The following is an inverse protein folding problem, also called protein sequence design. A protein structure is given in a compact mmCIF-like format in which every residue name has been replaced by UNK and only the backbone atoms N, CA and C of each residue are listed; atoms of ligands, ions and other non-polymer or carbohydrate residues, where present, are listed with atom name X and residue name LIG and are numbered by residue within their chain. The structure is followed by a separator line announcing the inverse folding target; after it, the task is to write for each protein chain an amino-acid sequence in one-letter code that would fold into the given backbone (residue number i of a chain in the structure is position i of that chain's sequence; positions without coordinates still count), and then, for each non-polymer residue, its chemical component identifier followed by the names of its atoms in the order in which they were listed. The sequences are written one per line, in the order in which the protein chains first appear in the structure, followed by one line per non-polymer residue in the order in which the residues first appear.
data_IF_333283990247
#
_entry.id   IF_333283990247
#
_cell.length_a   1.000
_cell.length_b   1.000
_cell.length_c   1.000
_cell.angle_alpha   90.00
_cell.angle_beta   90.00
_cell.angle_gamma   90.00
#
_symmetry.space_group_name_H-M   'P 1'
#
loop_
_entity.id
_entity.type
_entity.pdbx_description
1 polymer ?
#
# COMPACT_ATOMS: atom_id res chain seq x y z
N UNK A 1 10.81 48.69 -32.69
CA UNK A 1 9.97 48.45 -32.47
C UNK A 1 9.62 47.02 -32.42
N UNK A 2 9.29 46.16 -31.23
CA UNK A 2 9.46 44.84 -31.11
C UNK A 2 8.19 44.35 -32.50
N UNK A 3 8.88 43.39 -33.81
CA UNK A 3 8.12 42.42 -34.33
C UNK A 3 7.44 42.02 -33.87
N UNK A 4 5.38 41.80 -34.56
CA UNK A 4 4.04 41.67 -33.91
C UNK A 4 4.30 39.78 -33.73
N UNK A 5 5.39 39.72 -34.59
CA UNK A 5 5.73 37.81 -34.28
C UNK A 5 6.04 37.47 -33.10
N UNK A 6 7.07 38.26 -31.87
CA UNK A 6 7.41 38.01 -31.33
C UNK A 6 6.70 38.17 -30.01
N UNK A 7 6.12 39.35 -30.01
CA UNK A 7 4.59 39.20 -28.73
C UNK A 7 4.24 38.05 -28.41
N UNK A 8 4.11 36.89 -28.79
CA UNK A 8 3.50 36.02 -27.65
C UNK A 8 4.56 35.53 -27.23
N UNK A 9 6.15 35.68 -27.12
CA UNK A 9 7.52 35.01 -26.18
C UNK A 9 7.41 35.97 -25.21
N UNK A 10 6.33 37.09 -24.88
CA UNK A 10 6.98 38.31 -23.70
C UNK A 10 6.41 37.42 -22.29
N UNK A 11 5.07 36.55 -22.17
CA UNK A 11 5.06 36.13 -20.93
C UNK A 11 5.92 34.72 -20.93
N UNK A 12 6.54 34.70 -21.21
CA UNK A 12 7.97 33.26 -21.22
C UNK A 12 8.93 33.64 -20.06
N UNK A 13 8.71 34.83 -19.73
CA UNK A 13 9.43 35.29 -18.20
C UNK A 13 9.14 35.72 -17.15
N UNK A 14 9.03 35.06 -15.55
CA UNK A 14 9.16 35.56 -14.80
C UNK A 14 9.34 34.50 -13.12
N UNK A 15 8.94 33.62 -13.81
CA UNK A 15 8.07 32.75 -12.65
C UNK A 15 8.49 31.22 -11.63
N UNK A 16 9.05 30.79 -12.66
CA UNK A 16 9.39 29.17 -12.01
C UNK A 16 10.47 28.61 -13.06
N UNK A 17 11.74 28.23 -12.54
CA UNK A 17 12.40 27.70 -13.27
C UNK A 17 12.47 26.22 -13.31
N UNK A 18 11.42 25.86 -12.98
CA UNK A 18 10.70 24.28 -13.75
C UNK A 18 9.16 24.49 -14.13
N UNK A 19 9.46 24.07 -15.19
CA UNK A 19 8.38 23.33 -16.14
C UNK A 19 7.56 24.78 -16.16
N UNK A 20 7.22 25.24 -17.82
CA UNK A 20 6.37 25.82 -18.01
C UNK A 20 5.35 24.12 -19.01
N UNK A 21 4.11 24.68 -18.65
CA UNK A 21 3.32 23.33 -18.94
C UNK A 21 3.31 23.32 -21.06
N UNK A 22 4.10 21.78 -20.95
CA UNK A 22 4.40 21.48 -22.36
C UNK A 22 3.14 22.01 -23.29
N UNK A 23 1.94 21.90 -22.78
CA UNK A 23 0.34 22.37 -24.05
C UNK A 23 0.50 24.07 -24.13
N UNK A 24 1.08 24.90 -23.22
CA UNK A 24 1.59 25.71 -23.44
C UNK A 24 2.86 25.87 -24.54
N UNK A 25 3.84 25.37 -23.94
CA UNK A 25 4.76 25.52 -24.82
C UNK A 25 4.69 25.10 -26.35
N UNK A 26 4.08 24.44 -26.89
CA UNK A 26 3.23 23.53 -27.56
C UNK A 26 2.35 24.69 -28.55
N UNK A 27 1.52 25.23 -28.02
CA UNK A 27 0.71 26.18 -28.51
C UNK A 27 1.06 27.58 -29.06
N UNK A 28 2.51 28.22 -28.24
CA UNK A 28 3.40 28.76 -28.73
C UNK A 28 3.72 28.86 -29.87
N UNK A 29 5.08 27.61 -29.22
CA UNK A 29 5.76 27.22 -30.71
C UNK A 29 5.29 26.51 -31.96
N UNK A 30 4.69 25.38 -32.03
CA UNK A 30 3.93 25.06 -33.14
C UNK A 30 3.48 25.83 -34.55
N UNK A 31 3.00 27.01 -34.32
CA UNK A 31 2.31 27.81 -35.15
C UNK A 31 2.92 28.69 -35.38
N UNK A 32 3.99 28.93 -34.50
CA UNK A 32 5.03 30.10 -34.88
C UNK A 32 6.34 29.19 -35.72
N UNK A 33 6.93 28.44 -35.06
CA UNK A 33 7.80 27.78 -36.54
C UNK A 33 7.27 27.04 -37.71
N UNK A 34 6.00 26.67 -37.59
CA UNK A 34 5.14 26.57 -38.75
C UNK A 34 4.69 27.78 -39.83
N UNK A 35 4.74 28.88 -39.57
CA UNK A 35 4.88 30.24 -39.90
C UNK A 35 5.87 30.96 -40.81
N UNK A 36 7.28 30.35 -39.44
CA UNK A 36 7.79 31.85 -39.82
C UNK A 36 9.63 30.58 -39.88
N UNK A 37 9.30 29.51 -39.53
CA UNK A 37 10.47 28.53 -39.72
C UNK A 37 11.40 28.77 -39.12
N UNK A 38 12.95 28.12 -39.65
CA UNK A 38 14.07 28.30 -38.98
C UNK A 38 14.79 30.15 -38.54
N UNK A 39 13.88 30.44 -40.13
CA UNK A 39 14.65 31.98 -40.16
C UNK A 39 14.56 33.13 -39.41
N UNK A 40 13.86 32.90 -38.50
CA UNK A 40 13.52 33.97 -37.08
C UNK A 40 13.92 33.36 -35.69
N UNK A 41 14.25 31.99 -35.49
CA UNK A 41 14.86 31.47 -34.16
C UNK A 41 16.12 32.16 -33.69
N UNK A 42 17.13 32.93 -34.28
CA UNK A 42 17.95 33.75 -34.15
C UNK A 42 17.89 34.97 -33.78
N UNK A 43 16.59 35.67 -34.16
CA UNK A 43 16.20 37.17 -33.74
C UNK A 43 15.44 36.89 -32.46
N UNK A 44 14.58 35.10 -32.20
CA UNK A 44 13.71 35.34 -30.86
C UNK A 44 15.08 34.76 -29.92
N UNK A 45 15.75 34.36 -30.14
CA UNK A 45 16.32 33.78 -29.13
C UNK A 45 17.58 34.98 -28.31
N UNK A 46 17.93 36.51 -29.68
CA UNK A 46 18.47 37.35 -29.40
C UNK A 46 17.98 38.37 -28.28
N UNK A 47 16.38 38.26 -28.93
CA UNK A 47 15.35 39.13 -28.15
C UNK A 47 15.17 38.61 -26.53
N UNK A 48 15.14 37.72 -26.78
CA UNK A 48 14.33 36.80 -25.38
C UNK A 48 15.24 35.59 -25.15
N UNK A 49 16.82 35.78 -24.74
CA UNK A 49 17.66 34.40 -23.53
C UNK A 49 17.21 33.26 -23.26
N UNK A 50 15.79 33.73 -22.71
CA UNK A 50 15.15 32.44 -21.93
C UNK A 50 14.66 31.40 -22.27
N UNK A 51 14.46 31.98 -23.47
CA UNK A 51 13.44 31.37 -24.80
C UNK A 51 14.30 29.96 -25.40
N UNK A 52 15.66 29.84 -25.36
CA UNK A 52 16.33 29.51 -26.09
C UNK A 52 16.38 27.96 -25.39
N UNK A 53 16.36 27.97 -23.69
CA UNK A 53 16.42 26.54 -23.24
C UNK A 53 15.43 25.56 -23.76
N UNK A 54 13.85 26.50 -23.22
CA UNK A 54 12.35 26.27 -24.00
C UNK A 54 12.59 25.70 -25.67
N UNK A 55 12.80 26.39 -26.54
CA UNK A 55 12.91 26.21 -27.43
C UNK A 55 14.16 24.47 -28.14
N UNK A 56 15.20 24.52 -27.04
CA UNK A 56 16.32 23.22 -27.20
C UNK A 56 15.14 22.00 -26.78
N UNK A 57 14.36 21.73 -25.46
CA UNK A 57 13.50 21.10 -24.64
C UNK A 57 12.19 20.73 -25.68
N UNK A 58 12.09 21.77 -26.36
CA UNK A 58 10.86 21.51 -27.21
C UNK A 58 11.07 20.48 -28.42
N UNK A 59 12.50 21.42 -29.05
CA UNK A 59 13.00 20.30 -30.01
C UNK A 59 13.16 18.84 -30.22
N UNK A 60 13.65 18.51 -28.83
CA UNK A 60 13.83 17.36 -28.53
C UNK A 60 12.79 16.40 -28.46
N UNK A 61 11.54 17.27 -27.35
CA UNK A 61 9.96 16.76 -26.99
C UNK A 61 9.29 16.07 -28.48
N UNK A 62 9.78 17.02 -30.04
CA UNK A 62 9.08 16.86 -30.70
C UNK A 62 9.88 15.95 -32.24
N UNK A 63 11.13 15.89 -31.75
CA UNK A 63 11.83 15.44 -32.85
C UNK A 63 12.63 16.20 -33.82
N UNK A 64 12.63 17.58 -33.89
CA UNK A 64 13.55 18.61 -34.32
C UNK A 64 14.58 18.68 -34.41
N UNK A 65 15.11 18.18 -35.16
CA UNK A 65 16.83 17.51 -35.66
C UNK A 65 17.35 18.72 -36.28
N UNK A 66 15.95 19.41 -37.13
CA UNK A 66 16.29 20.89 -37.94
C UNK A 66 16.75 22.07 -36.65
N UNK A 67 15.77 22.11 -36.09
CA UNK A 67 16.57 23.24 -34.52
C UNK A 67 17.29 22.93 -34.15
N UNK A 68 17.83 21.79 -32.98
CA UNK A 68 18.86 21.14 -32.67
C UNK A 68 20.18 21.26 -33.31
N UNK A 69 20.22 21.10 -34.78
CA UNK A 69 21.41 21.16 -35.93
C UNK A 69 21.32 22.79 -35.99
N UNK A 70 20.35 23.69 -35.71
CA UNK A 70 20.61 24.92 -36.36
C UNK A 70 21.13 25.67 -35.43
N UNK A 71 21.10 25.46 -33.81
CA UNK A 71 21.44 25.66 -32.84
C UNK A 71 22.70 24.73 -31.34
N UNK A 72 23.26 24.28 -32.75
CA UNK A 72 24.32 23.44 -32.13
C UNK A 72 25.36 24.18 -31.77
N UNK A 73 25.69 24.78 -32.93
CA UNK A 73 26.85 25.67 -33.36
C UNK A 73 26.87 26.99 -32.49
N UNK A 74 25.81 27.30 -31.86
CA UNK A 74 25.71 28.71 -30.72
C UNK A 74 25.47 28.47 -29.60
N UNK A 75 24.91 27.13 -28.79
CA UNK A 75 25.00 26.74 -27.62
C UNK A 75 25.28 25.89 -27.15
N UNK A 76 26.41 25.25 -25.86
CA UNK A 76 26.71 24.29 -25.37
C UNK A 76 24.79 24.09 -24.56
N UNK A 77 24.83 22.78 -25.33
CA UNK A 77 23.58 22.04 -25.23
C UNK A 77 23.82 21.20 -23.55
N UNK A 78 22.59 20.99 -23.04
CA UNK A 78 22.81 20.52 -21.50
C UNK A 78 22.28 19.18 -21.68
N UNK A 79 22.57 18.16 -21.15
CA UNK A 79 22.23 16.36 -21.24
C UNK A 79 20.77 16.53 -20.93
N UNK A 80 19.86 16.85 -20.39
CA UNK A 80 18.67 17.05 -20.31
C UNK A 80 17.97 17.10 -21.76
N UNK A 81 18.26 17.46 -22.72
CA UNK A 81 17.89 16.99 -24.12
C UNK A 81 17.97 15.99 -24.26
N UNK A 82 18.98 14.96 -23.84
CA UNK A 82 19.24 13.34 -24.06
C UNK A 82 18.06 12.57 -23.44
N UNK A 83 17.67 13.03 -22.13
CA UNK A 83 16.81 12.67 -21.49
C UNK A 83 15.56 12.85 -22.06
N UNK A 84 15.02 13.85 -22.34
CA UNK A 84 13.63 14.33 -22.88
C UNK A 84 13.67 13.84 -24.36
N UNK A 85 14.54 13.58 -25.25
CA UNK A 85 14.44 13.13 -26.42
C UNK A 85 13.96 11.28 -26.06
N UNK A 86 14.62 11.15 -25.10
CA UNK A 86 14.19 9.37 -24.65
C UNK A 86 12.98 9.64 -24.42
N UNK A 87 12.57 10.05 -23.50
CA UNK A 87 11.09 10.22 -22.82
C UNK A 87 10.40 10.13 -24.03
N UNK A 88 10.60 10.64 -25.09
CA UNK A 88 9.49 11.17 -25.83
C UNK A 88 9.70 10.25 -27.62
N UNK A 89 10.75 9.30 -27.20
CA UNK A 89 10.85 8.24 -28.10
C UNK A 89 11.70 8.55 -29.32
N UNK A 90 12.40 9.72 -29.85
CA UNK A 90 12.74 10.48 -30.76
C UNK A 90 14.28 10.22 -31.08
N UNK A 91 13.99 8.84 -31.10
CA UNK A 91 15.88 8.52 -31.88
C UNK A 91 16.24 9.03 -32.40
N UNK A 92 15.95 9.57 -33.98
CA UNK A 92 16.80 10.78 -34.56
C UNK A 92 17.38 12.09 -34.05
N UNK A 93 16.89 12.28 -32.79
CA UNK A 93 17.46 13.43 -32.08
C UNK A 93 18.45 13.31 -30.96
N UNK A 94 18.42 11.56 -30.44
CA UNK A 94 19.06 10.99 -29.79
C UNK A 94 20.59 10.67 -30.30
N UNK A 95 20.41 9.84 -31.84
CA UNK A 95 21.36 9.97 -33.06
C UNK A 95 22.38 11.01 -32.94
N UNK A 96 21.75 12.56 -33.08
CA UNK A 96 21.90 13.57 -33.37
C UNK A 96 23.24 14.16 -31.72
N UNK A 97 22.87 13.99 -31.04
CA UNK A 97 23.01 14.63 -29.68
C UNK A 97 24.15 13.67 -29.59
N UNK A 98 24.18 12.56 -29.80
CA UNK A 98 24.96 11.41 -29.64
C UNK A 98 26.62 11.90 -30.66
N UNK A 99 26.00 12.11 -31.83
CA UNK A 99 27.24 12.46 -32.65
C UNK A 99 27.52 13.79 -32.57
N UNK A 100 27.24 14.50 -31.73
CA UNK A 100 28.01 16.15 -30.87
C UNK A 100 28.37 16.07 -29.79
N UNK A 101 28.38 14.22 -29.34
CA UNK A 101 29.02 14.01 -27.96
C UNK A 101 28.19 14.46 -26.67
N UNK A 102 26.80 14.92 -26.50
CA UNK A 102 26.10 14.85 -25.71
C UNK A 102 25.10 13.63 -24.75
N UNK A 103 25.96 12.90 -24.20
CA UNK A 103 25.25 11.54 -23.69
C UNK A 103 25.84 11.06 -22.37
N UNK A 104 25.96 12.12 -21.35
CA UNK A 104 26.48 11.31 -20.08
C UNK A 104 25.12 11.24 -18.93
N UNK A 105 24.11 11.01 -19.42
CA UNK A 105 22.67 10.87 -18.25
C UNK A 105 22.23 9.22 -19.19
N UNK A 106 22.37 8.93 -19.47
CA UNK A 106 22.41 7.68 -20.13
C UNK A 106 21.33 6.43 -19.02
N UNK A 107 21.42 6.18 -17.95
CA UNK A 107 20.43 6.05 -16.61
C UNK A 107 18.94 6.53 -16.85
N UNK A 108 19.31 7.58 -16.37
CA UNK A 108 18.02 8.71 -16.61
C UNK A 108 17.30 8.02 -17.85
N UNK A 109 17.93 8.48 -18.91
CA UNK A 109 17.09 8.35 -20.13
C UNK A 109 17.26 7.22 -20.69
N UNK A 110 17.25 5.92 -20.15
CA UNK A 110 16.62 4.44 -20.17
C UNK A 110 15.76 4.45 -19.21
N UNK A 111 15.84 5.14 -18.01
CA UNK A 111 15.19 4.88 -17.20
C UNK A 111 13.13 5.63 -17.63
N UNK A 112 13.22 6.77 -18.83
CA UNK A 112 12.45 7.55 -18.90
C UNK A 112 12.02 6.82 -20.44
N UNK A 113 12.82 6.34 -20.72
CA UNK A 113 12.34 5.61 -22.23
C UNK A 113 11.69 4.48 -21.77
N UNK A 114 12.22 3.78 -20.85
CA UNK A 114 11.42 2.60 -20.24
C UNK A 114 9.47 3.06 -20.22
N UNK A 115 9.96 3.51 -19.13
CA UNK A 115 8.39 4.07 -18.39
C UNK A 115 7.28 4.66 -19.42
N UNK A 116 7.49 5.26 -20.75
CA UNK A 116 6.55 5.94 -21.68
C UNK A 116 7.02 4.48 -23.00
N UNK A 117 7.40 3.49 -22.90
CA UNK A 117 7.17 2.57 -24.06
C UNK A 117 8.01 2.44 -25.14
N UNK A 118 9.05 3.15 -25.27
CA UNK A 118 10.36 3.18 -25.96
C UNK A 118 11.37 2.64 -26.13
N UNK A 119 10.66 1.34 -26.52
CA UNK A 119 11.62 0.17 -26.42
C UNK A 119 12.59 0.13 -27.70
N UNK A 120 12.33 0.98 -28.97
CA UNK A 120 13.51 1.45 -30.04
C UNK A 120 14.34 2.33 -29.32
N UNK A 121 14.43 2.60 -28.57
CA UNK A 121 15.16 3.64 -27.72
C UNK A 121 16.20 2.98 -26.86
N UNK A 122 15.62 2.21 -26.32
CA UNK A 122 16.15 1.08 -25.10
C UNK A 122 17.34 0.53 -26.04
N UNK A 123 16.93 0.02 -26.93
CA UNK A 123 17.87 -0.98 -27.79
C UNK A 123 18.90 -0.20 -28.70
N UNK A 124 18.75 0.84 -29.28
CA UNK A 124 19.75 1.85 -29.45
C UNK A 124 20.71 2.21 -28.68
N UNK A 125 20.52 2.53 -27.40
CA UNK A 125 21.26 2.99 -26.03
C UNK A 125 21.59 1.56 -25.88
N UNK A 126 21.05 0.92 -25.97
CA UNK A 126 22.04 -0.80 -25.56
C UNK A 126 23.07 -0.99 -26.20
N UNK A 127 22.66 -1.36 -27.84
CA UNK A 127 23.67 -1.26 -28.66
C UNK A 127 24.60 -0.47 -28.81
N UNK A 128 24.05 1.11 -28.36
CA UNK A 128 25.59 1.96 -28.87
C UNK A 128 26.75 2.33 -27.70
N UNK A 129 25.98 1.83 -26.41
CA UNK A 129 27.35 2.04 -25.13
C UNK A 129 27.50 1.35 -24.47
N UNK A 130 29.04 1.34 -24.18
CA UNK A 130 29.92 0.45 -23.48
C UNK A 130 28.94 -0.35 -22.23
N UNK A 131 29.01 -1.71 -21.71
CA UNK A 131 28.50 -2.42 -20.59
C UNK A 131 28.12 -1.80 -18.98
N UNK A 132 29.02 -0.72 -19.01
CA UNK A 132 29.54 -0.15 -17.59
C UNK A 132 28.10 0.16 -17.60
N UNK A 133 27.58 0.17 -16.13
CA UNK A 133 26.66 0.71 -15.42
C UNK A 133 24.82 0.33 -16.20
N UNK A 134 24.98 -0.58 -17.03
CA UNK A 134 23.76 -0.61 -17.79
C UNK A 134 22.96 -1.80 -16.88
N UNK A 135 23.34 -2.32 -15.70
CA UNK A 135 22.69 -2.95 -14.97
C UNK A 135 21.56 -1.94 -14.06
N UNK A 136 22.15 -0.75 -13.99
CA UNK A 136 21.78 -0.17 -13.51
C UNK A 136 20.56 1.26 -14.52
N UNK A 137 20.40 1.06 -15.29
CA UNK A 137 19.63 2.01 -16.16
C UNK A 137 18.31 1.79 -16.15
N UNK A 138 17.97 0.76 -15.83
CA UNK A 138 15.95 0.60 -14.93
C UNK A 138 15.71 0.21 -13.70
N UNK A 139 15.00 1.19 -13.17
CA UNK A 139 14.90 0.46 -11.63
C UNK A 139 13.45 0.14 -11.56
N UNK A 140 13.22 -0.85 -10.20
CA UNK A 140 11.89 -1.22 -10.61
C UNK A 140 10.44 -0.32 -10.76
N UNK A 141 10.60 0.76 -11.13
CA UNK A 141 9.58 2.00 -10.73
C UNK A 141 9.38 2.14 -12.29
N UNK A 142 10.24 1.91 -12.86
CA UNK A 142 10.34 2.11 -14.19
C UNK A 142 9.31 1.07 -15.03
N UNK A 143 9.88 -0.35 -14.59
CA UNK A 143 8.95 -1.59 -14.83
C UNK A 143 7.76 -1.41 -14.41
N UNK A 144 7.18 -0.85 -13.55
CA UNK A 144 5.57 -0.36 -13.18
C UNK A 144 5.41 0.39 -13.68
N UNK A 145 5.63 1.64 -14.29
CA UNK A 145 5.30 2.59 -15.17
C UNK A 145 4.88 1.96 -16.40
N UNK A 146 5.78 1.62 -17.03
CA UNK A 146 5.85 0.77 -18.23
C UNK A 146 4.79 -0.19 -18.46
N UNK A 147 4.32 -1.27 -17.58
CA UNK A 147 3.39 -2.21 -16.91
C UNK A 147 1.83 -1.79 -16.85
N UNK A 148 1.91 -0.61 -16.15
CA UNK A 148 0.39 0.24 -15.93
C UNK A 148 0.15 1.03 -16.81
N UNK A 149 1.23 1.58 -17.99
CA UNK A 149 0.91 2.09 -19.45
C UNK A 149 0.65 1.07 -20.25
N UNK A 150 0.35 -0.47 -19.91
CA UNK A 150 0.37 -1.27 -20.88
C UNK A 150 1.64 -1.36 -22.00
N UNK A 151 3.02 -0.80 -21.77
CA UNK A 151 4.25 -1.40 -23.01
C UNK A 151 4.80 -2.44 -22.81
N UNK A 152 3.93 -3.53 -23.45
CA UNK A 152 4.10 -5.01 -23.45
C UNK A 152 5.25 -5.07 -24.24
N UNK A 153 5.99 -4.62 -24.84
CA UNK A 153 7.24 -4.73 -25.49
C UNK A 153 8.10 -3.80 -25.04
N UNK A 154 8.26 -3.16 -24.12
CA UNK A 154 9.20 -2.68 -23.49
C UNK A 154 9.24 -3.53 -21.82
N UNK A 155 8.09 -4.07 -21.20
CA UNK A 155 8.22 -5.32 -20.46
C UNK A 155 8.95 -6.70 -21.06
N UNK A 156 8.49 -7.01 -22.26
CA UNK A 156 8.61 -8.22 -22.61
C UNK A 156 10.11 -8.02 -22.73
N UNK A 157 11.21 -7.10 -23.50
CA UNK A 157 12.80 -6.59 -23.82
C UNK A 157 13.10 -6.89 -22.44
N UNK A 158 12.93 -5.96 -21.37
CA UNK A 158 13.37 -6.11 -20.05
C UNK A 158 13.09 -7.58 -19.28
N UNK A 159 12.56 -8.35 -19.57
CA UNK A 159 12.01 -9.72 -18.91
C UNK A 159 13.33 -10.67 -19.78
N UNK A 160 13.25 -10.65 -20.92
CA UNK A 160 13.40 -11.82 -22.43
C UNK A 160 15.20 -11.52 -22.65
N UNK A 161 15.52 -10.05 -22.80
CA UNK A 161 16.60 -9.75 -22.87
C UNK A 161 17.76 -9.05 -22.03
N UNK A 162 17.00 -7.72 -21.33
CA UNK A 162 18.00 -6.89 -20.79
C UNK A 162 18.42 -7.41 -19.43
N UNK A 163 17.44 -8.43 -18.24
CA UNK A 163 17.27 -8.70 -17.44
C UNK A 163 18.39 -10.09 -17.16
N UNK A 164 18.68 -11.03 -18.25
CA UNK A 164 19.39 -11.94 -18.57
C UNK A 164 21.05 -10.98 -18.65
N UNK A 165 20.96 -10.09 -19.57
CA UNK A 165 22.25 -10.16 -20.29
C UNK A 165 22.86 -9.11 -19.42
N UNK A 166 22.43 -8.16 -18.19
CA UNK A 166 23.20 -7.43 -17.26
C UNK A 166 23.26 -7.09 -16.02
N UNK A 167 22.00 -8.25 -15.45
CA UNK A 167 21.20 -8.31 -14.49
C UNK A 167 21.79 -9.01 -13.25
N UNK A 168 23.07 -9.28 -12.44
CA UNK A 168 23.37 -10.18 -11.53
C UNK A 168 21.76 -10.69 -10.96
N UNK A 169 20.95 -12.09 -10.92
CA UNK A 169 19.99 -12.36 -10.22
C UNK A 169 19.93 -12.16 -9.06
N UNK A 170 18.86 -12.04 -8.41
CA UNK A 170 17.68 -12.41 -7.28
C UNK A 170 16.62 -11.41 -7.12
N UNK A 171 17.59 -9.94 -6.39
CA UNK A 171 16.77 -8.77 -5.83
C UNK A 171 15.73 -8.24 -6.55
N UNK A 172 16.56 -8.13 -7.75
CA UNK A 172 16.28 -6.83 -8.89
C UNK A 172 14.83 -7.44 -9.44
N UNK A 173 15.05 -8.62 -9.73
CA UNK A 173 13.68 -9.15 -10.45
C UNK A 173 12.98 -10.00 -10.00
N UNK A 174 12.83 -9.64 -8.61
CA UNK A 174 11.73 -10.15 -7.85
C UNK A 174 11.01 -8.54 -7.80
N UNK A 175 12.01 -7.96 -7.83
CA UNK A 175 11.18 -6.15 -7.19
C UNK A 175 10.86 -5.95 -8.42
N UNK A 176 11.23 -5.93 -9.76
CA UNK A 176 10.80 -5.76 -10.84
C UNK A 176 9.16 -6.31 -11.66
N UNK A 177 9.50 -8.33 -11.10
CA UNK A 177 8.11 -8.48 -11.20
C UNK A 177 6.95 -8.16 -10.26
N UNK A 178 7.45 -7.91 -9.26
CA UNK A 178 6.37 -7.58 -8.29
C UNK A 178 5.41 -6.04 -8.96
N UNK A 179 6.32 -4.90 -8.95
CA UNK A 179 5.97 -3.79 -9.67
C UNK A 179 5.55 -3.58 -10.85
N UNK A 180 5.49 -4.61 -11.75
CA UNK A 180 4.70 -5.40 -13.15
C UNK A 180 3.65 -5.33 -12.89
N UNK A 181 3.39 -6.53 -12.01
CA UNK A 181 2.26 -7.27 -11.93
C UNK A 181 1.28 -6.33 -11.28
N UNK A 182 2.05 -5.99 -10.04
CA UNK A 182 0.99 -4.99 -9.25
C UNK A 182 0.14 -3.59 -10.60
N UNK A 183 1.43 -3.25 -10.78
CA UNK A 183 0.77 -1.75 -12.06
C UNK A 183 -0.10 -2.47 -12.86
N UNK A 184 0.24 -3.29 -13.57
CA UNK A 184 -0.38 -3.79 -14.54
C UNK A 184 -2.10 -4.24 -14.37
N UNK A 185 -2.04 -4.85 -12.98
CA UNK A 185 -3.15 -5.06 -12.55
C UNK A 185 -4.22 -4.19 -12.59
N UNK A 186 -3.65 -2.88 -11.64
CA UNK A 186 -4.27 -1.77 -10.96
C UNK A 186 -4.45 -0.85 -12.24
N UNK A 187 -4.26 -0.65 -13.32
CA UNK A 187 -4.33 -0.61 -14.59
C UNK A 187 -5.37 -0.88 -16.09
N UNK A 188 -6.04 -2.44 -15.08
CA UNK A 188 -6.33 -3.27 -16.06
C UNK A 188 -5.59 -3.34 -17.85
N UNK A 189 -4.05 -3.63 -17.18
CA UNK A 189 -3.54 -4.18 -18.48
C UNK A 189 -3.18 -5.60 -18.74
N UNK A 190 -4.06 -6.49 -18.83
CA UNK A 190 -4.44 -7.77 -19.38
C UNK A 190 -2.66 -8.18 -19.94
N UNK A 191 -3.11 -7.83 -21.31
CA UNK A 191 -1.70 -8.14 -21.92
C UNK A 191 -0.37 -8.27 -21.03
N UNK A 192 0.05 -7.11 -20.43
CA UNK A 192 1.03 -7.13 -19.78
C UNK A 192 1.11 -8.32 -18.41
N UNK A 193 0.05 -8.47 -18.20
CA UNK A 193 -0.33 -9.24 -16.50
C UNK A 193 -0.14 -10.79 -17.54
N UNK A 194 -0.15 -11.27 -18.34
CA UNK A 194 -0.33 -12.33 -19.66
C UNK A 194 0.88 -12.39 -19.95
N UNK A 195 1.99 -11.42 -20.47
CA UNK A 195 3.67 -11.58 -20.51
C UNK A 195 4.22 -11.67 -19.39
N UNK A 196 3.85 -11.04 -18.54
CA UNK A 196 4.78 -11.43 -17.35
C UNK A 196 4.64 -13.02 -16.65
N UNK A 197 3.36 -13.03 -16.04
CA UNK A 197 3.14 -14.66 -15.54
C UNK A 197 3.19 -15.53 -15.72
N UNK A 198 3.56 -15.46 -17.43
CA UNK A 198 3.60 -17.09 -18.35
C UNK A 198 5.34 -16.86 -18.10
N UNK A 199 6.17 -16.06 -17.62
CA UNK A 199 7.70 -16.41 -17.63
C UNK A 199 8.14 -17.29 -16.61
N UNK A 200 7.35 -17.80 -15.97
CA UNK A 200 7.37 -18.88 -14.94
C UNK A 200 8.62 -18.82 -14.25
N UNK A 201 9.13 -17.04 -14.01
CA UNK A 201 10.70 -17.15 -13.13
C UNK A 201 10.56 -17.15 -11.64
N UNK A 202 11.28 -18.22 -10.91
CA UNK A 202 11.55 -18.63 -10.02
C UNK A 202 10.96 -18.22 -8.69
N UNK A 203 10.60 -16.89 -8.61
CA UNK A 203 10.20 -16.37 -7.10
C UNK A 203 8.61 -15.27 -7.20
N UNK A 204 8.27 -16.10 -8.53
CA UNK A 204 6.82 -15.64 -8.64
C UNK A 204 5.60 -16.06 -7.79
N UNK A 205 5.47 -17.05 -7.78
CA UNK A 205 4.29 -17.32 -7.43
C UNK A 205 3.38 -16.53 -6.15
N UNK A 206 4.44 -17.02 -5.39
CA UNK A 206 3.97 -15.85 -4.17
C UNK A 206 3.64 -14.66 -3.82
N UNK A 207 4.56 -14.11 -5.36
CA UNK A 207 4.07 -12.51 -5.84
C UNK A 207 2.28 -12.64 -6.52
N UNK A 208 2.53 -13.64 -7.46
CA UNK A 208 0.97 -13.81 -8.06
C UNK A 208 0.08 -13.85 -7.07
N UNK A 209 -0.10 -14.76 -6.19
CA UNK A 209 -0.47 -15.25 -5.31
C UNK A 209 -0.87 -13.50 -4.69
N UNK A 210 -0.07 -13.05 -3.81
CA UNK A 210 -0.44 -11.89 -3.06
C UNK A 210 -0.58 -11.00 -3.63
N UNK A 211 -0.77 -10.52 -4.74
CA UNK A 211 -1.81 -9.81 -6.13
C UNK A 211 -2.66 -9.97 -6.34
N UNK A 212 -2.86 -11.52 -6.41
CA UNK A 212 -4.43 -11.97 -6.98
C UNK A 212 -5.18 -11.88 -5.59
N UNK A 213 -4.93 -12.01 -4.45
CA UNK A 213 -5.58 -11.74 -2.99
C UNK A 213 -5.62 -10.21 -2.94
N UNK A 214 -4.41 -9.66 -3.56
CA UNK A 214 -5.11 -7.74 -2.32
C UNK A 214 -5.73 -7.18 -3.96
N UNK A 215 -5.27 -7.15 -4.82
CA UNK A 215 -5.78 -6.55 -6.11
C UNK A 215 -7.35 -7.22 -6.88
N UNK A 216 -7.88 -8.13 -6.64
CA UNK A 216 -9.16 -8.91 -7.34
C UNK A 216 -9.04 -9.40 -8.19
N UNK A 217 -7.34 -9.33 -8.98
CA UNK A 217 -6.73 -9.94 -10.38
C UNK A 217 -6.86 -11.22 -10.39
N UNK A 218 -8.39 -11.78 -10.84
CA UNK A 218 -8.54 -13.37 -10.52
C UNK A 218 -7.61 -14.32 -11.54
N UNK A 219 -7.33 -13.48 -12.97
CA UNK A 219 -6.88 -13.82 -14.00
C UNK A 219 -5.00 -14.52 -13.53
N UNK A 220 -4.70 -13.83 -12.46
CA UNK A 220 -3.55 -14.44 -12.16
C UNK A 220 -3.29 -15.75 -11.57
N UNK A 221 -4.70 -16.27 -11.00
CA UNK A 221 -4.58 -17.43 -10.86
C UNK A 221 -4.75 -18.76 -11.31
N UNK A 222 -4.84 -18.34 -12.95
CA UNK A 222 -4.59 -19.50 -13.73
C UNK A 222 -3.62 -19.72 -14.01
N UNK A 223 -2.07 -19.41 -13.61
CA UNK A 223 -0.75 -19.18 -13.75
C UNK A 223 -0.12 -20.18 -12.13
N UNK A 224 -0.97 -20.17 -11.85
CA UNK A 224 -0.67 -20.60 -10.23
C UNK A 224 -0.81 -22.08 -10.43
N UNK A 225 -0.05 -22.97 -9.93
CA UNK A 225 0.01 -24.05 -9.68
C UNK A 225 -0.27 -24.74 -8.61
N UNK A 226 -1.33 -25.47 -8.23
CA UNK A 226 -1.28 -25.88 -6.63
C UNK A 226 -0.96 -26.93 -6.10
N UNK A 227 -0.12 -27.79 -7.15
CA UNK A 227 0.26 -28.66 -6.24
C UNK A 227 1.79 -28.73 -6.07
N UNK A 228 2.67 -27.89 -6.70
CA UNK A 228 3.61 -27.55 -6.33
C UNK A 228 4.12 -26.69 -5.29
N UNK A 229 3.47 -26.28 -4.89
CA UNK A 229 3.75 -25.22 -3.78
C UNK A 229 3.29 -25.07 -2.06
N UNK A 230 2.98 -26.67 -2.55
CA UNK A 230 2.44 -27.13 -0.83
C UNK A 230 3.15 -26.45 0.33
N UNK A 231 4.35 -26.41 0.59
CA UNK A 231 5.06 -26.11 1.68
C UNK A 231 5.11 -24.63 1.95
N UNK A 232 4.82 -23.90 0.84
CA UNK A 232 4.69 -21.96 0.95
C UNK A 232 3.29 -21.56 1.07
N UNK A 233 2.25 -21.90 0.32
CA UNK A 233 0.73 -21.88 0.31
C UNK A 233 0.10 -21.00 1.74
N UNK A 234 0.81 -21.66 2.93
CA UNK A 234 0.96 -20.97 4.31
C UNK A 234 0.79 -19.51 4.39
N UNK A 235 1.93 -19.06 3.73
CA UNK A 235 2.36 -17.89 3.66
C UNK A 235 1.43 -16.91 3.00
N UNK A 236 0.34 -17.55 1.48
CA UNK A 236 -0.47 -16.46 0.99
C UNK A 236 -1.53 -16.14 1.71
N UNK A 237 -1.85 -17.27 2.33
CA UNK A 237 -3.10 -17.14 3.28
C UNK A 237 -2.87 -16.42 4.04
N UNK A 238 -1.76 -16.37 5.10
CA UNK A 238 -1.49 -15.38 6.03
C UNK A 238 -1.52 -13.93 5.49
N UNK A 239 -1.07 -14.01 4.48
CA UNK A 239 -0.48 -12.19 3.63
C UNK A 239 -2.29 -12.22 3.46
N UNK A 240 -3.27 -12.96 2.71
CA UNK A 240 -4.12 -12.64 2.49
C UNK A 240 -5.19 -11.84 3.53
N UNK A 241 -5.19 -12.72 5.18
CA UNK A 241 -5.34 -12.87 6.18
C UNK A 241 -5.48 -11.62 6.64
N UNK A 242 -3.93 -11.26 6.43
CA UNK A 242 -3.13 -9.73 6.61
C UNK A 242 -4.07 -8.37 5.85
N UNK A 243 -4.64 -8.68 4.81
CA UNK A 243 -5.09 -8.00 3.75
C UNK A 243 -6.46 -7.06 4.22
N UNK A 244 -6.29 -5.91 4.25
CA UNK A 244 -7.44 -4.80 5.03
C UNK A 244 -8.51 -5.58 3.79
N UNK A 245 -8.78 -5.23 3.12
CA UNK A 245 -9.88 -5.74 1.96
C UNK A 245 -10.56 -7.36 1.57
N UNK A 246 -9.97 -8.52 2.62
CA UNK A 246 -10.27 -9.65 2.35
C UNK A 246 -11.65 -10.03 2.33
N UNK A 247 -11.93 -10.75 0.89
CA UNK A 247 -13.34 -11.41 1.22
C UNK A 247 -13.52 -12.75 1.37
N UNK A 248 -14.53 -12.99 2.36
CA UNK A 248 -14.84 -14.64 2.25
C UNK A 248 -15.12 -15.80 1.37
N UNK A 249 -15.49 -15.37 0.26
CA UNK A 249 -15.38 -15.51 -1.06
C UNK A 249 -14.08 -15.75 -1.98
N UNK A 250 -13.31 -14.91 -1.44
CA UNK A 250 -11.59 -14.95 -1.92
C UNK A 250 -10.80 -16.36 -1.20
N UNK A 251 -11.20 -16.35 0.38
CA UNK A 251 -10.65 -17.08 1.10
C UNK A 251 -10.99 -18.57 0.72
N UNK A 252 -12.54 -18.77 0.64
CA UNK A 252 -12.94 -19.64 -0.36
C UNK A 252 -12.77 -20.56 -1.32
N UNK A 253 -12.23 -19.23 -2.47
CA UNK A 253 -11.73 -19.64 -3.54
C UNK A 253 -10.13 -20.21 -3.41
N UNK A 254 -9.71 -19.93 -2.54
CA UNK A 254 -7.75 -19.95 -2.41
C UNK A 254 -7.60 -21.60 -1.57
N UNK A 255 -8.80 -21.73 -0.54
CA UNK A 255 -8.62 -23.12 0.28
C UNK A 255 -9.59 -24.05 -0.57
N UNK A 256 -9.87 -23.87 -1.91
CA UNK A 256 -10.91 -24.81 -2.96
C UNK A 256 -9.66 -24.85 -3.67
N UNK A 257 -8.39 -24.19 -4.61
CA UNK A 257 -7.85 -23.97 -5.60
C UNK A 257 -6.72 -24.85 -5.05
N UNK A 258 -6.13 -25.04 -3.50
CA UNK A 258 -4.86 -25.61 -3.49
C UNK A 258 -4.98 -27.22 -2.74
N UNK A 259 -4.55 -28.13 -3.19
CA UNK A 259 -4.57 -29.72 -2.62
C UNK A 259 -4.73 -29.59 -1.67
N UNK A 260 -3.06 -28.78 -0.90
CA UNK A 260 -2.87 -29.10 0.01
C UNK A 260 -3.76 -28.45 1.49
N UNK A 261 -4.48 -27.37 0.70
CA UNK A 261 -6.04 -27.13 1.66
C UNK A 261 -7.15 -27.43 2.11
N UNK A 262 -7.10 -28.74 1.30
CA UNK A 262 -8.42 -29.49 1.36
C UNK A 262 -8.63 -30.12 2.51
N UNK A 263 -9.95 -30.38 2.96
CA UNK A 263 -10.18 -31.13 4.21
C UNK A 263 -9.25 -32.56 4.16
N UNK A 264 -8.81 -32.74 5.02
CA UNK A 264 -7.49 -34.05 5.23
C UNK A 264 -6.42 -34.20 5.47
N UNK A 265 -5.65 -32.85 4.63
CA UNK A 265 -4.34 -32.56 4.52
C UNK A 265 -3.98 -31.59 5.92
N UNK A 266 -2.87 -32.21 6.28
CA UNK A 266 -1.57 -31.05 7.35
C UNK A 266 -1.94 -30.10 6.93
N UNK A 267 -1.44 -29.68 5.69
CA UNK A 267 -1.42 -28.27 5.11
C UNK A 267 -3.18 -27.35 5.47
N UNK A 268 -3.61 -27.91 5.83
CA UNK A 268 -4.79 -27.09 6.37
C UNK A 268 -5.15 -26.52 7.27
N UNK A 269 -4.47 -27.37 7.96
CA UNK A 269 -4.48 -27.14 9.79
C UNK A 269 -3.32 -26.50 9.90
N UNK A 270 -2.13 -26.56 9.44
CA UNK A 270 -0.54 -26.24 9.57
C UNK A 270 -1.68 -24.04 9.37
N UNK A 271 -2.27 -24.19 8.03
CA UNK A 271 -2.74 -22.58 7.53
C UNK A 271 -3.84 -22.13 7.74
N UNK A 272 -4.90 -22.84 8.08
CA UNK A 272 -5.77 -22.30 9.58
C UNK A 272 -5.02 -21.81 10.93
N UNK A 273 -4.26 -22.66 11.42
CA UNK A 273 -3.86 -22.36 12.82
C UNK A 273 -2.78 -20.90 12.50
N UNK A 274 -2.06 -20.97 11.26
CA UNK A 274 -1.38 -19.45 11.05
C UNK A 274 -2.14 -18.22 11.07
N UNK A 275 -3.20 -18.46 9.88
CA UNK A 275 -3.94 -17.59 9.95
C UNK A 275 -5.18 -16.47 11.14
N UNK A 276 -5.43 -17.66 12.07
CA UNK A 276 -6.53 -17.24 13.19
C UNK A 276 -5.23 -16.66 14.03
N UNK A 277 -3.68 -17.02 14.15
CA UNK A 277 -2.95 -16.19 14.97
C UNK A 277 -2.81 -14.94 14.54
N UNK A 278 -2.72 -14.90 13.47
CA UNK A 278 -2.28 -13.75 12.36
C UNK A 278 -3.68 -12.86 12.32
N UNK A 279 -4.90 -13.56 12.36
CA UNK A 279 -6.01 -12.49 12.41
C UNK A 279 -6.12 -11.89 14.02
N UNK A 280 -5.81 -12.79 14.93
CA UNK A 280 -5.71 -12.37 16.69
C UNK A 280 -4.74 -11.44 16.28
N UNK A 281 -3.49 -11.54 16.30
CA UNK A 281 -2.94 -9.97 16.48
C UNK A 281 -3.11 -8.95 15.89
N UNK A 282 -3.27 -8.69 14.55
CA UNK A 282 -4.76 -8.23 13.74
C UNK A 282 -5.85 -7.38 14.16
N UNK A 283 -6.42 -8.17 15.44
CA UNK A 283 -8.37 -7.68 15.79
C UNK A 283 -9.00 -8.02 14.99
N UNK A 284 -8.95 -8.76 13.77
CA UNK A 284 -9.97 -8.90 12.73
C UNK A 284 -11.31 -9.57 13.11
N UNK A 285 -12.02 -9.61 13.38
CA UNK A 285 -13.36 -10.40 14.18
C UNK A 285 -13.98 -10.88 13.24
N UNK A 286 -14.00 -10.64 12.34
CA UNK A 286 -14.64 -11.24 11.04
C UNK A 286 -14.14 -12.36 10.15
N UNK A 287 -12.23 -12.20 10.42
CA UNK A 287 -11.39 -13.09 9.67
C UNK A 287 -11.93 -14.23 10.65
N UNK A 288 -11.17 -14.15 12.15
CA UNK A 288 -11.53 -14.61 13.26
C UNK A 288 -13.07 -15.73 13.03
N UNK A 289 -13.67 -15.15 13.13
CA UNK A 289 -15.27 -16.03 13.32
C UNK A 289 -15.26 -16.84 11.97
N UNK A 290 -14.91 -16.34 10.94
CA UNK A 290 -14.97 -17.36 9.96
C UNK A 290 -13.68 -18.40 9.88
N UNK A 291 -12.44 -18.59 10.23
CA UNK A 291 -11.58 -19.29 10.52
C UNK A 291 -12.22 -20.11 11.95
N UNK A 292 -12.65 -20.09 12.57
CA UNK A 292 -12.79 -20.86 14.15
C UNK A 292 -13.86 -21.83 13.89
N UNK A 293 -14.58 -21.20 12.92
CA UNK A 293 -16.01 -22.58 12.39
C UNK A 293 -15.39 -23.43 11.54
N UNK A 294 -14.40 -23.20 10.86
CA UNK A 294 -13.60 -23.98 9.90
C UNK A 294 -12.41 -24.97 10.76
N UNK A 295 -12.25 -24.95 11.88
CA UNK A 295 -11.52 -25.46 12.95
C UNK A 295 -12.07 -26.31 14.20
N UNK A 296 -11.17 -27.37 14.70
CA UNK A 296 -11.60 -27.85 15.76
C UNK A 296 -11.30 -27.32 17.05
N UNK A 297 -12.36 -27.31 18.22
CA UNK A 297 -12.44 -26.36 18.94
C UNK A 297 -11.42 -26.49 20.19
N UNK A 298 -10.37 -27.99 19.74
CA UNK A 298 -9.41 -28.25 20.87
C UNK A 298 -8.15 -27.18 19.92
N UNK A 299 -8.15 -26.94 19.23
CA UNK A 299 -7.17 -25.98 18.22
C UNK A 299 -7.17 -24.67 18.54
N UNK A 300 -8.43 -24.57 18.61
CA UNK A 300 -8.58 -22.95 18.42
C UNK A 300 -8.29 -22.81 20.53
N UNK A 301 -9.14 -23.42 21.18
CA UNK A 301 -8.76 -23.39 22.32
C UNK A 301 -6.82 -23.32 22.19
N UNK A 302 -6.39 -23.94 21.97
CA UNK A 302 -4.68 -23.99 22.16
C UNK A 302 -4.43 -22.48 21.67
N UNK A 303 -4.60 -22.18 20.70
CA UNK A 303 -4.20 -20.85 20.12
C UNK A 303 -4.43 -19.84 20.64
N UNK A 304 -5.84 -19.57 21.16
CA UNK A 304 -6.45 -18.73 22.15
C UNK A 304 -5.56 -18.89 23.21
N UNK A 305 -5.17 -19.51 24.40
CA UNK A 305 -5.00 -19.94 25.05
C UNK A 305 -3.15 -19.82 24.82
N UNK A 306 -2.30 -19.72 24.06
CA UNK A 306 -0.84 -19.23 23.91
C UNK A 306 -0.93 -18.13 23.46
N UNK A 307 -1.82 -17.86 22.69
CA UNK A 307 -1.98 -16.23 21.93
C UNK A 307 -1.90 -15.10 23.03
N UNK A 308 -1.97 -14.11 22.72
CA UNK A 308 -2.19 -12.45 23.36
C UNK A 308 -2.99 -11.65 23.20
N UNK A 309 -3.94 -12.34 22.41
CA UNK A 309 -4.68 -11.75 21.78
C UNK A 309 -5.77 -10.52 22.84
N UNK A 310 -6.24 -11.44 24.00
CA UNK A 310 -7.04 -10.70 24.75
C UNK A 310 -6.05 -9.91 25.97
N UNK A 311 -4.89 -9.72 25.82
CA UNK A 311 -4.14 -9.05 26.47
C UNK A 311 -3.54 -7.80 25.84
N UNK A 312 -3.54 -7.95 24.28
CA UNK A 312 -2.88 -6.51 23.33
C UNK A 312 -4.56 -6.11 23.26
N UNK A 313 -5.60 -6.32 23.11
CA UNK A 313 -6.78 -6.00 23.05
C UNK A 313 -6.79 -4.27 23.58
N UNK A 314 -7.47 -3.35 22.59
CA UNK A 314 -7.17 -1.97 23.19
C UNK A 314 -8.52 -1.51 23.02
N UNK A 315 -8.91 0.29 23.62
CA UNK A 315 -9.50 0.95 23.28
C UNK A 315 -9.98 1.10 21.71
N UNK A 316 -8.81 1.01 21.10
CA UNK A 316 -9.21 1.07 19.68
C UNK A 316 -9.85 -0.09 18.75
N UNK A 317 -9.53 -1.32 19.84
CA UNK A 317 -10.41 -2.10 18.63
C UNK A 317 -11.85 -2.57 19.94
N UNK A 318 -11.69 -1.76 20.52
CA UNK A 318 -13.73 -1.81 20.92
C UNK A 318 -13.81 -0.68 20.29
N UNK A 319 -13.19 0.07 19.96
CA UNK A 319 -14.26 1.42 19.16
C UNK A 319 -14.42 0.89 18.00
N UNK A 320 -13.78 -0.02 17.11
CA UNK A 320 -13.90 -0.54 15.84
C UNK A 320 -14.42 -1.61 15.48
N UNK A 321 -15.12 -2.70 16.92
CA UNK A 321 -15.54 -3.35 16.59
C UNK A 321 -16.88 -3.79 17.55
N UNK A 322 -16.77 -3.01 18.86
CA UNK A 322 -17.79 -3.24 20.25
C UNK A 322 -18.00 -3.91 21.05
N UNK A 323 -19.09 -4.06 21.05
CA UNK A 323 -19.86 -5.29 21.66
C UNK A 323 -19.45 -6.51 21.01
N UNK A 324 -19.06 -7.05 19.68
CA UNK A 324 -18.96 -8.03 19.33
C UNK A 324 -18.18 -8.71 19.37
N UNK A 325 -16.73 -8.01 19.59
CA UNK A 325 -15.46 -8.52 19.90
C UNK A 325 -15.25 -9.25 20.77
N UNK A 326 -15.98 -8.59 22.19
CA UNK A 326 -15.48 -9.26 23.20
C UNK A 326 -16.61 -10.39 23.57
N UNK A 327 -17.43 -10.67 22.92
CA UNK A 327 -18.92 -11.80 23.09
C UNK A 327 -17.84 -12.82 22.47
N UNK A 328 -17.31 -12.47 21.14
CA UNK A 328 -16.55 -13.30 20.35
C UNK A 328 -15.56 -13.89 21.33
N UNK A 329 -14.02 -13.05 22.44
CA UNK A 329 -13.21 -13.64 23.03
C UNK A 329 -13.84 -14.49 24.12
N UNK A 330 -14.61 -14.25 24.86
CA UNK A 330 -15.59 -14.56 25.71
C UNK A 330 -16.48 -15.86 25.68
N UNK A 331 -17.28 -16.07 24.32
CA UNK A 331 -17.21 -17.26 23.77
C UNK A 331 -16.59 -18.33 23.43
N UNK A 332 -15.16 -17.66 23.34
CA UNK A 332 -13.75 -18.66 22.79
C UNK A 332 -12.74 -18.82 24.30
N UNK A 333 -13.41 -18.44 25.53
CA UNK A 333 -12.59 -18.62 26.87
C UNK A 333 -11.16 -17.84 27.10
N UNK A 334 -11.12 -16.49 25.95
CA UNK A 334 -10.10 -15.44 25.96
C UNK A 334 -9.92 -15.19 27.34
N UNK A 335 -8.66 -14.87 28.21
CA UNK A 335 -8.64 -14.01 29.20
C UNK A 335 -8.26 -12.40 28.86
N UNK A 336 -9.11 -11.99 29.33
CA UNK A 336 -8.59 -10.31 29.38
C UNK A 336 -7.33 -9.27 30.02
N UNK A 337 -6.49 -8.56 29.61
CA UNK A 337 -5.55 -7.67 30.67
C UNK A 337 -6.25 -6.79 31.31
N UNK A 338 -6.53 -6.86 32.51
CA UNK A 338 -6.86 -6.00 33.50
C UNK A 338 -7.38 -4.47 33.33
N UNK A 339 -6.81 -3.94 32.63
CA UNK A 339 -6.51 -2.53 32.02
C UNK A 339 -7.18 -2.22 31.25
N UNK A 340 -7.45 -2.90 30.23
CA UNK A 340 -8.35 -3.38 28.65
C UNK A 340 -9.62 -3.33 29.41
N UNK A 341 -9.73 -4.23 30.72
CA UNK A 341 -11.49 -4.55 31.23
C UNK A 341 -12.16 -3.29 31.86
N UNK A 342 -11.00 -2.10 32.41
CA UNK A 342 -10.82 -1.04 33.17
C UNK A 342 -11.67 0.07 31.92
N UNK A 343 -11.19 0.19 31.32
CA UNK A 343 -11.58 0.96 29.85
C UNK A 343 -12.41 1.06 29.10
N UNK A 344 -13.05 -0.87 29.18
CA UNK A 344 -14.37 -1.18 28.68
C UNK A 344 -15.60 -1.14 29.51
N UNK A 345 -15.01 -1.24 30.87
CA UNK A 345 -16.08 -1.04 31.97
C UNK A 345 -16.28 1.47 32.10
N UNK A 346 -14.79 1.74 32.17
CA UNK A 346 -15.12 3.01 32.11
C UNK A 346 -15.89 3.82 30.96
N UNK A 347 -15.71 3.58 29.23
CA UNK A 347 -16.15 3.72 28.45
C UNK A 347 -17.22 3.39 28.21
N UNK A 348 -18.21 2.50 28.96
CA UNK A 348 -19.18 2.34 29.48
C UNK A 348 -20.36 2.83 30.26
N UNK A 349 -19.79 3.22 31.45
CA UNK A 349 -20.54 4.32 32.42
C UNK A 349 -20.49 5.62 32.15
N UNK A 350 -19.45 6.13 30.92
CA UNK A 350 -19.33 7.79 30.04
C UNK A 350 -20.66 7.28 29.52
N UNK A 351 -21.05 6.37 28.47
CA UNK A 351 -21.85 6.01 27.94
C UNK A 351 -23.62 6.09 28.62
N UNK A 352 -23.60 5.36 30.03
CA UNK A 352 -24.76 5.35 30.40
C UNK A 352 -25.12 6.33 31.62
N UNK A 353 -25.90 7.48 30.96
CA UNK A 353 -26.41 8.94 31.66
C UNK A 353 -26.73 8.71 32.64
N UNK A 354 -27.53 7.19 33.46
CA UNK A 354 -27.86 6.96 34.57
C UNK A 354 -27.72 5.88 35.61
N UNK A 355 -27.40 6.06 36.88
CA UNK A 355 -27.45 4.90 37.83
C UNK A 355 -28.65 3.60 37.89
N UNK A 356 -29.61 3.75 36.76
CA UNK A 356 -30.32 2.66 37.14
C UNK A 356 -30.23 1.28 36.21
N UNK A 357 -29.29 2.25 35.29
CA UNK A 357 -29.05 1.44 34.29
C UNK A 357 -27.57 0.40 34.29
N UNK A 358 -27.00 1.07 35.06
CA UNK A 358 -25.50 0.37 35.91
C UNK A 358 -26.30 -0.64 36.86
N UNK A 359 -26.80 0.08 38.01
CA UNK A 359 -27.46 -1.21 38.42
C UNK A 359 -28.29 -2.34 37.60
N UNK A 360 -29.08 -2.20 37.00
CA UNK A 360 -29.82 -3.18 35.68
C UNK A 360 -28.21 -3.86 35.77
N UNK A 361 -27.45 -3.35 35.04
CA UNK A 361 -26.07 -4.04 34.34
C UNK A 361 -25.38 -5.04 35.56
N UNK A 362 -25.40 -4.68 36.52
CA UNK A 362 -24.70 -5.78 37.86
C UNK A 362 -25.79 -6.49 38.25
N UNK A 363 -27.22 -6.20 38.36
CA UNK A 363 -27.91 -7.37 38.74
C UNK A 363 -28.24 -8.53 37.80
N UNK A 364 -28.13 -7.77 36.59
CA UNK A 364 -28.41 -8.73 35.03
C UNK A 364 -27.35 -10.07 35.42
N UNK A 365 -28.21 -10.62 35.51
CA UNK A 365 -27.52 -12.51 35.92
C UNK A 365 -27.67 -12.78 34.17
N UNK A 366 -28.25 -12.00 32.96
CA UNK A 366 -28.22 -12.51 31.73
C UNK A 366 -27.36 -12.17 31.18
N UNK A 367 -25.72 -13.01 30.65
CA UNK A 367 -25.32 -12.25 30.29
C UNK A 367 -25.78 -12.64 28.80
N UNK A 368 -26.52 -12.12 27.79
CA UNK A 368 -26.97 -11.59 26.67
C UNK A 368 -26.19 -10.28 26.42
N UNK A 369 -26.20 -9.31 26.98
CA UNK A 369 -25.07 -8.54 27.18
C UNK A 369 -23.58 -8.56 27.56
N UNK A 370 -22.42 -8.75 26.69
CA UNK A 370 -21.26 -8.81 26.86
C UNK A 370 -20.46 -7.79 28.01
N UNK A 371 -21.30 -6.34 27.87
CA UNK A 371 -20.80 -5.45 29.09
C UNK A 371 -21.01 -6.33 30.38
N UNK A 372 -22.22 -6.57 30.54
CA UNK A 372 -22.80 -7.24 31.66
C UNK A 372 -21.79 -8.45 32.10
N UNK A 373 -21.63 -8.79 31.05
CA UNK A 373 -20.58 -10.43 31.31
C UNK A 373 -19.24 -9.91 32.24
N UNK A 374 -18.73 -8.94 31.20
CA UNK A 374 -17.25 -8.43 31.47
C UNK A 374 -16.82 -7.35 32.92
N UNK A 375 -18.00 -6.69 33.08
CA UNK A 375 -17.98 -6.04 34.20
C UNK A 375 -18.13 -7.13 35.61
N UNK A 376 -18.98 -7.88 35.12
CA UNK A 376 -19.32 -8.94 36.55
C UNK A 376 -17.77 -10.00 36.52
N UNK A 377 -16.93 -10.84 35.08
CA UNK A 377 -16.09 -11.25 35.23
C UNK A 377 -15.30 -10.21 35.96
N UNK A 378 -14.55 -8.68 35.78
CA UNK A 378 -13.62 -8.34 36.01
C UNK A 378 -14.07 -7.64 37.36
N UNK A 379 -15.03 -7.72 38.16
CA UNK A 379 -15.30 -7.46 39.08
C UNK A 379 -15.00 -8.80 39.99
N UNK A 380 -15.13 -9.84 39.36
CA UNK A 380 -14.82 -10.83 40.37
C UNK A 380 -13.65 -11.24 40.93
N UNK A 381 -12.74 -10.55 39.63
CA UNK A 381 -11.28 -10.76 39.57
C UNK A 381 -10.50 -9.71 40.27
N UNK A 382 -10.97 -8.64 40.22
CA UNK A 382 -10.68 -7.47 40.84
C UNK A 382 -10.97 -8.05 42.54
N UNK A 383 -11.87 -7.99 42.99
CA UNK A 383 -12.69 -8.62 43.70
C UNK A 383 -12.04 -9.82 44.82
N UNK A 384 -11.47 -10.81 44.06
CA UNK A 384 -10.40 -11.74 44.15
C UNK A 384 -9.06 -11.75 44.59
N UNK A 385 -8.39 -10.12 43.84
CA UNK A 385 -7.28 -9.57 43.85
C UNK A 385 -7.13 -8.78 45.23
N UNK A 386 -7.84 -7.51 44.88
CA UNK A 386 -7.55 -6.39 45.58
C UNK A 386 -8.98 -5.82 47.03
N UNK A 387 -9.50 -7.41 47.40
CA UNK A 387 -10.24 -6.99 48.59
C UNK A 387 -11.87 -7.27 48.11
N UNK A 388 -12.70 -6.39 48.81
CA UNK A 388 -13.91 -5.69 49.10
C UNK A 388 -14.24 -4.75 47.53
N UNK A 389 -15.90 -5.25 47.11
CA UNK A 389 -16.13 -4.51 45.70
C UNK A 389 -15.77 -2.78 46.14
N UNK A 390 -16.13 -2.18 47.10
CA UNK A 390 -15.79 -0.88 47.44
C UNK A 390 -14.37 -0.26 47.13
N UNK A 391 -13.87 -1.27 47.31
CA UNK A 391 -12.09 -0.69 47.66
C UNK A 391 -11.77 -0.77 45.73
N UNK A 392 -12.19 -2.02 45.12
CA UNK A 392 -11.99 -2.38 43.56
C UNK A 392 -12.66 -0.80 43.03
N UNK A 393 -14.04 -0.50 43.61
CA UNK A 393 -14.62 1.03 42.58
C UNK A 393 -14.20 2.11 42.93
N UNK A 394 -13.58 2.21 44.29
CA UNK A 394 -12.62 3.34 44.30
C UNK A 394 -11.84 3.62 43.23
N UNK A 395 -10.90 2.33 43.11
CA UNK A 395 -9.69 2.32 42.09
C UNK A 395 -9.85 2.67 40.50
N UNK A 396 -11.01 2.17 40.31
CA UNK A 396 -11.50 1.95 39.13
C UNK A 396 -11.87 3.68 38.72
N UNK A 397 -12.46 4.76 39.90
CA UNK A 397 -13.17 5.96 39.35
C UNK A 397 -11.97 6.96 39.83
N UNK A 398 -11.00 6.54 40.67
CA UNK A 398 -9.44 6.97 40.50
C UNK A 398 -8.76 7.42 39.07
N UNK A 399 -8.59 5.67 38.78
CA UNK A 399 -8.15 5.51 37.13
C UNK A 399 -9.14 6.33 35.92
N UNK A 400 -10.23 6.42 36.23
CA UNK A 400 -11.00 7.06 35.47
C UNK A 400 -10.84 8.39 35.05
N UNK A 401 -10.46 8.89 36.09
CA UNK A 401 -10.68 10.04 36.98
C UNK A 401 -8.90 10.86 36.27
N UNK A 402 -7.76 9.76 36.23
CA UNK A 402 -6.46 9.76 36.16
C UNK A 402 -6.34 10.06 34.12
N UNK A 403 -7.81 9.31 33.35
CA UNK A 403 -7.08 9.11 31.95
C UNK A 403 -7.82 10.33 31.48
N UNK A 404 -9.37 10.48 31.89
CA UNK A 404 -10.24 11.39 31.64
C UNK A 404 -10.52 12.82 32.55
N UNK A 405 -10.58 13.70 32.65
CA UNK A 405 -11.51 14.55 33.83
C UNK A 405 -12.91 14.50 33.23
N UNK A 406 -12.82 13.74 34.61
CA UNK A 406 -14.27 13.57 34.90
C UNK A 406 -15.73 14.81 35.09
N UNK A 407 -16.53 14.90 34.08
CA UNK A 407 -17.66 15.96 34.72
C UNK A 407 -18.04 15.70 36.24
N UNK A 408 -18.16 16.91 37.04
CA UNK A 408 -18.56 17.00 38.44
C UNK A 408 -19.32 16.29 38.83
N UNK A 409 -20.58 15.69 37.53
CA UNK A 409 -21.33 14.87 37.91
C UNK A 409 -21.41 13.93 38.23
N UNK A 410 -20.39 13.12 36.97
CA UNK A 410 -19.87 11.66 37.38
C UNK A 410 -19.03 10.86 38.71
N UNK A 411 -18.44 12.17 38.73
CA UNK A 411 -17.85 12.22 40.39
C UNK A 411 -18.58 11.86 41.45
N UNK A 412 -19.84 13.01 41.51
CA UNK A 412 -20.68 13.29 42.20
C UNK A 412 -21.81 11.43 42.38
N UNK A 413 -21.87 11.20 41.18
CA UNK A 413 -22.28 9.56 41.30
C UNK A 413 -21.61 8.41 41.79
N UNK A 414 -20.30 8.49 41.51
CA UNK A 414 -19.50 7.45 41.39
C UNK A 414 -19.09 7.22 43.28
N UNK A 415 -19.23 8.37 43.75
CA UNK A 415 -19.25 8.97 45.56
C UNK A 415 -20.56 8.29 45.99
N UNK A 416 -22.10 8.69 45.97
CA UNK A 416 -22.95 7.91 45.66
C UNK A 416 -22.72 6.22 45.93
N UNK A 417 -22.07 5.91 44.71
CA UNK A 417 -22.33 4.78 44.52
C UNK A 417 -21.34 3.50 45.33
N UNK A 418 -20.34 4.39 46.12
CA UNK A 418 -19.35 3.73 47.13
C UNK A 418 -19.95 3.74 48.03
N UNK A 419 -20.71 4.38 48.72
CA UNK A 419 -21.41 4.79 49.62
C UNK A 419 -22.71 3.86 49.24
N UNK A 420 -23.32 3.15 48.71
CA UNK A 420 -24.31 1.93 48.80
C UNK A 420 -23.85 1.21 48.71
N UNK A 421 -22.66 0.80 48.17
CA UNK A 421 -21.58 -0.61 48.22
C UNK A 421 -21.07 -1.00 50.12
N UNK A 422 -20.71 0.43 50.23
CA UNK A 422 -20.03 0.13 51.83
C UNK A 422 -21.22 -0.41 52.62
N UNK A 423 -22.64 -0.23 52.40
CA UNK A 423 -23.79 -0.26 52.95
C UNK A 423 -24.18 -1.86 52.52
N UNK A 424 -23.99 -2.14 51.38
CA UNK A 424 -24.22 -3.62 50.99
C UNK A 424 -23.12 -4.74 51.52
N UNK A 425 -21.83 -4.34 51.73
CA UNK A 425 -21.09 -4.88 52.04
C UNK A 425 -21.01 -5.64 53.61
N UNK A 426 -21.86 -4.44 54.18
CA UNK A 426 -21.57 -4.29 55.68
C UNK A 426 -22.97 -5.45 55.95
N UNK A 427 -23.86 -5.72 55.10
CA UNK A 427 -24.78 -6.24 55.20
C UNK A 427 -24.94 -7.99 54.84
N UNK A 428 -23.23 -8.25 54.05
CA UNK A 428 -22.82 -9.25 53.82
C UNK A 428 -21.73 -10.27 54.40
N UNK A 429 -21.19 -9.26 55.56
CA UNK A 429 -20.11 -9.73 56.18
C UNK A 429 -20.65 -10.01 57.80
#
# INVERSE_FOLDING_TARGET
MMDADLLPFHSIDRTNEYYMDDDQVDRLLTPWLETYGLTRISRLIKTFPNVTLVLLLYAAAHGRVDILKYMHDQFHVTDSLFEVAAASGHLPVLEFLHSVGYHERLRHAAGLAAAHGHHHVLQFMYETYPDEDKQWWIDSSDVGAAAGSGHVDVVAWIFDFWIPAVVPYTVFVDSAVWEALASATKHDQLAVVHAVASRKLTSHWFCICSIAANQGADVLWDYVDADLHSDSVIHVVSRVVESRNVTFAQLEFIFSKFTCLQVGHSGRDDALHVSLTCASDLFRLDCMRWLVERMEASAVSKIFRTGDCGSRASVMTLKEYGVDFVQFLNAHEVAFDQDFMLQVVTSSVEATETWNEWQALRNTRDPSTLLAYCANKFFDILVGKEGSQVQVMSQCLERLAQAYPPRVDVLRKGYQWCQLMVENDQDRA
#
